data_IF_145924007879
#
_entry.id   IF_145924007879
#
_cell.length_a   1.000
_cell.length_b   1.000
_cell.length_c   1.000
_cell.angle_alpha   90.00
_cell.angle_beta   90.00
_cell.angle_gamma   90.00
#
_symmetry.space_group_name_H-M   'P 1'
#
loop_
_entity.id
_entity.type
_entity.pdbx_description
1 polymer ?
#
# COMPACT_ATOMS: atom_id res chain seq x y z
N UNK A 1 46.17 -42.61 -2.45
CA UNK A 1 44.95 -42.55 -2.50
C UNK A 1 44.75 -41.03 -2.42
N UNK A 2 44.42 -40.31 -3.59
CA UNK A 2 44.03 -39.38 -3.86
C UNK A 2 42.64 -39.31 -3.61
N UNK A 3 42.07 -38.62 -2.98
CA UNK A 3 40.19 -38.43 -2.72
C UNK A 3 40.04 -37.15 -3.21
N UNK A 4 39.53 -37.19 -4.70
CA UNK A 4 38.96 -35.85 -4.89
C UNK A 4 37.49 -35.71 -4.78
N UNK A 5 37.25 -34.86 -4.01
CA UNK A 5 35.98 -34.19 -3.16
C UNK A 5 35.22 -33.53 -4.79
N UNK A 6 34.30 -34.30 -5.63
CA UNK A 6 33.64 -33.64 -6.85
C UNK A 6 32.06 -32.48 -5.47
N UNK A 7 32.50 -31.03 -5.13
CA UNK A 7 31.66 -30.56 -4.93
C UNK A 7 30.73 -30.23 -6.06
N UNK A 8 29.25 -30.78 -6.40
CA UNK A 8 28.61 -29.89 -6.98
C UNK A 8 27.81 -28.85 -6.03
N UNK A 9 28.14 -27.97 -7.00
CA UNK A 9 26.82 -26.86 -7.08
C UNK A 9 25.84 -26.97 -7.55
N UNK A 10 24.69 -27.09 -6.97
CA UNK A 10 23.33 -26.65 -8.07
C UNK A 10 22.88 -25.21 -8.15
N UNK A 11 23.45 -24.74 -9.02
CA UNK A 11 23.11 -23.66 -9.61
C UNK A 11 22.10 -23.20 -10.04
N UNK A 12 21.05 -22.79 -10.20
CA UNK A 12 19.56 -22.87 -10.65
C UNK A 12 19.60 -21.67 -11.19
N UNK A 13 19.16 -21.54 -12.26
CA UNK A 13 19.42 -20.38 -13.43
C UNK A 13 18.46 -19.60 -12.88
N UNK A 14 18.64 -18.13 -12.08
CA UNK A 14 17.46 -17.23 -11.87
C UNK A 14 16.57 -17.05 -13.20
N UNK A 15 15.23 -17.28 -13.01
CA UNK A 15 14.42 -16.92 -14.18
C UNK A 15 14.85 -15.36 -14.57
N UNK A 16 14.89 -15.17 -15.45
CA UNK A 16 15.36 -13.54 -16.37
C UNK A 16 13.74 -12.73 -15.77
N UNK A 17 13.59 -11.58 -15.02
CA UNK A 17 12.66 -10.89 -14.38
C UNK A 17 12.68 -9.80 -15.28
N UNK A 18 11.10 -9.60 -16.38
CA UNK A 18 10.95 -8.51 -17.17
C UNK A 18 11.03 -7.38 -16.55
N UNK A 19 10.80 -7.00 -15.21
CA UNK A 19 10.63 -6.03 -14.58
C UNK A 19 11.87 -5.59 -13.45
N UNK A 20 12.83 -5.98 -13.51
CA UNK A 20 13.67 -5.91 -12.68
C UNK A 20 15.09 -5.89 -13.18
N UNK A 21 15.23 -6.72 -14.32
CA UNK A 21 16.33 -6.20 -15.31
C UNK A 21 16.36 -5.52 -16.18
N UNK A 22 17.91 -4.98 -15.85
CA UNK A 22 17.63 -3.28 -16.43
C UNK A 22 18.08 -3.67 -18.11
N UNK A 23 18.49 -5.17 -18.61
CA UNK A 23 19.09 -5.14 -19.92
C UNK A 23 20.16 -3.90 -20.35
N UNK A 24 19.72 -3.26 -21.65
CA UNK A 24 20.73 -2.81 -22.54
C UNK A 24 19.64 -1.07 -22.09
N UNK A 25 18.38 -0.95 -22.58
CA UNK A 25 17.65 -0.15 -22.41
C UNK A 25 16.67 0.12 -20.88
N UNK A 26 16.65 -1.06 -20.24
CA UNK A 26 15.45 -0.88 -19.33
C UNK A 26 15.49 -0.18 -18.16
N UNK A 27 15.05 0.58 -17.13
CA UNK A 27 14.97 1.52 -15.99
C UNK A 27 15.41 0.07 -14.84
N UNK A 28 14.66 -0.56 -14.63
CA UNK A 28 15.27 -1.98 -13.64
C UNK A 28 14.03 -1.46 -12.36
N UNK A 29 14.50 -1.51 -10.89
CA UNK A 29 13.85 -1.56 -10.09
C UNK A 29 13.83 -0.13 -8.89
N UNK A 30 14.46 0.64 -9.73
CA UNK A 30 14.00 1.88 -8.98
C UNK A 30 14.01 3.04 -9.94
N UNK A 31 12.78 3.83 -9.31
CA UNK A 31 11.98 4.62 -10.17
C UNK A 31 11.64 6.36 -9.25
N UNK A 32 12.51 7.61 -9.37
CA UNK A 32 12.07 8.36 -8.76
C UNK A 32 10.51 8.86 -9.14
N UNK A 33 9.97 9.22 -7.84
CA UNK A 33 8.15 8.88 -7.37
C UNK A 33 8.09 10.29 -6.85
N UNK A 34 6.76 10.68 -6.44
CA UNK A 34 6.49 11.63 -5.65
C UNK A 34 5.79 10.96 -4.61
N UNK A 35 5.39 11.18 -3.01
CA UNK A 35 5.09 10.26 -2.28
C UNK A 35 4.39 11.06 -1.17
N UNK A 36 3.23 10.85 -0.43
CA UNK A 36 2.67 11.93 0.68
C UNK A 36 3.72 11.37 1.79
N UNK A 37 4.19 12.29 2.98
CA UNK A 37 4.67 11.86 4.01
C UNK A 37 4.40 12.92 5.14
N UNK A 38 4.42 12.58 6.26
CA UNK A 38 3.68 13.55 7.36
C UNK A 38 5.16 13.99 7.95
N UNK A 39 4.98 15.46 8.64
CA UNK A 39 5.70 16.34 9.86
C UNK A 39 5.70 16.72 10.77
N UNK A 40 6.62 17.28 11.47
CA UNK A 40 5.67 17.18 12.67
C UNK A 40 4.94 18.70 13.09
N UNK A 41 5.09 19.43 11.93
CA UNK A 41 4.48 20.65 12.35
C UNK A 41 4.36 21.75 11.30
N UNK A 42 4.05 22.52 10.55
CA UNK A 42 2.84 23.41 9.57
C UNK A 42 4.54 24.60 9.35
N UNK A 43 6.07 23.95 9.62
CA UNK A 43 7.34 24.27 9.20
C UNK A 43 7.75 23.49 8.06
N UNK A 44 7.30 22.02 8.36
CA UNK A 44 7.66 21.23 7.33
C UNK A 44 9.37 21.05 7.39
N UNK A 45 9.99 20.98 8.62
CA UNK A 45 11.29 20.91 8.50
C UNK A 45 11.65 19.49 9.13
N UNK A 46 11.21 18.69 9.86
CA UNK A 46 11.47 17.45 10.19
C UNK A 46 10.26 16.48 9.94
N UNK A 47 10.65 15.72 8.87
CA UNK A 47 9.93 14.55 8.69
C UNK A 47 9.49 13.74 9.91
N UNK A 48 8.40 13.27 10.01
CA UNK A 48 8.09 12.26 11.08
C UNK A 48 8.31 10.91 10.86
N UNK A 49 9.49 9.92 11.57
CA UNK A 49 10.10 8.72 11.14
C UNK A 49 9.07 8.23 11.69
N UNK A 50 8.81 6.61 10.83
CA UNK A 50 7.87 5.59 10.29
C UNK A 50 7.96 4.61 11.95
N UNK A 51 7.56 4.50 12.90
CA UNK A 51 7.43 3.50 13.55
C UNK A 51 7.65 1.91 12.59
N UNK A 52 8.18 1.12 13.76
CA UNK A 52 8.12 -0.03 13.62
C UNK A 52 6.82 -1.02 13.19
N UNK A 53 5.76 -0.51 13.88
CA UNK A 53 4.60 -1.12 12.99
C UNK A 53 3.78 -0.32 11.91
N UNK A 54 4.61 0.63 11.75
CA UNK A 54 4.32 1.37 10.22
C UNK A 54 5.16 1.07 9.21
N UNK A 55 6.29 0.20 9.22
CA UNK A 55 7.20 0.08 8.12
C UNK A 55 6.27 -0.63 6.89
N UNK A 56 5.29 -1.25 7.15
CA UNK A 56 4.33 -1.62 6.38
C UNK A 56 3.79 -1.12 5.35
N UNK A 57 3.42 0.49 5.63
CA UNK A 57 3.02 1.05 4.38
C UNK A 57 3.93 1.78 3.40
N UNK A 58 5.20 1.18 3.26
CA UNK A 58 6.03 1.26 1.97
C UNK A 58 5.62 2.17 1.20
N UNK A 59 5.40 2.59 0.46
CA UNK A 59 5.00 3.73 -0.70
C UNK A 59 3.51 4.87 0.06
N UNK A 60 2.71 3.91 0.25
CA UNK A 60 1.72 4.83 1.07
C UNK A 60 2.19 5.90 1.97
N UNK A 61 1.23 6.97 1.48
CA UNK A 61 1.12 7.82 2.89
C UNK A 61 1.19 7.77 4.35
N UNK A 62 1.04 8.53 4.87
CA UNK A 62 0.31 8.08 6.88
C UNK A 62 -0.38 7.40 6.54
N UNK A 63 -0.61 6.75 7.77
CA UNK A 63 -2.16 6.44 7.77
C UNK A 63 -3.25 7.55 8.69
N UNK A 64 -4.28 8.36 8.35
CA UNK A 64 -4.55 8.79 8.52
C UNK A 64 -5.63 8.32 9.79
N UNK A 65 -6.13 9.02 11.10
CA UNK A 65 -7.03 8.27 11.95
C UNK A 65 -8.45 9.23 11.90
N UNK A 66 -9.86 9.40 11.96
CA UNK A 66 -11.03 9.87 12.07
C UNK A 66 -11.94 9.13 12.92
N UNK A 67 -12.64 9.67 13.39
CA UNK A 67 -13.72 9.27 13.99
C UNK A 67 -14.95 10.01 13.24
N UNK A 68 -16.35 9.45 13.35
CA UNK A 68 -17.83 9.95 12.97
C UNK A 68 -18.08 10.81 13.91
N UNK A 69 -18.34 12.25 13.29
CA UNK A 69 -18.50 13.69 13.85
C UNK A 69 -16.66 14.45 13.72
N UNK A 70 -15.84 14.12 13.62
CA UNK A 70 -14.67 14.72 13.35
C UNK A 70 -14.30 16.14 12.42
N UNK A 71 -13.51 16.74 12.51
CA UNK A 71 -13.00 17.37 11.10
C UNK A 71 -11.32 17.26 11.42
N UNK A 72 -10.95 16.66 9.90
CA UNK A 72 -9.41 16.38 9.66
C UNK A 72 -8.75 17.80 9.12
N UNK A 73 -7.89 18.42 9.37
CA UNK A 73 -7.71 19.76 8.43
C UNK A 73 -6.06 19.81 8.61
N UNK A 74 -6.01 19.29 6.93
CA UNK A 74 -5.10 18.72 6.53
C UNK A 74 -3.99 19.81 5.80
N UNK A 75 -2.73 20.19 6.82
CA UNK A 75 -1.88 21.24 6.20
C UNK A 75 -1.35 20.31 5.48
N UNK A 76 -1.17 21.09 3.41
CA UNK A 76 -0.67 20.26 2.62
C UNK A 76 0.64 20.82 1.88
N UNK A 77 1.83 20.62 1.90
CA UNK A 77 2.95 21.85 1.39
C UNK A 77 3.50 20.94 0.13
N UNK A 78 3.05 21.69 -0.81
CA UNK A 78 3.39 20.72 -1.90
C UNK A 78 4.85 20.98 -2.25
N UNK A 79 5.32 19.99 -2.08
CA UNK A 79 7.26 20.30 -2.09
C UNK A 79 8.05 19.32 -3.37
N UNK A 80 6.99 19.02 -4.05
CA UNK A 80 7.38 18.30 -5.55
C UNK A 80 7.41 19.54 -6.92
N UNK A 81 7.93 19.18 -8.00
CA UNK A 81 7.91 20.76 -9.35
C UNK A 81 6.78 20.61 -9.89
N UNK A 82 5.47 20.65 -9.62
CA UNK A 82 4.76 20.32 -10.26
C UNK A 82 3.28 20.72 -9.17
N UNK A 83 1.76 20.89 -9.96
CA UNK A 83 0.83 21.18 -8.85
C UNK A 83 0.43 19.75 -8.57
N UNK A 84 0.06 20.03 -7.55
CA UNK A 84 -0.22 18.39 -6.50
C UNK A 84 -1.82 19.01 -5.45
N UNK A 85 -2.42 18.04 -5.18
CA UNK A 85 -3.58 18.31 -4.53
C UNK A 85 -3.70 16.62 -3.45
N UNK A 86 -4.46 16.76 -2.46
CA UNK A 86 -5.16 15.95 -1.52
C UNK A 86 -6.70 15.42 -1.44
N UNK A 87 -7.19 14.52 -2.02
CA UNK A 87 -8.71 14.41 -1.36
C UNK A 87 -8.23 13.27 -1.17
N UNK A 88 -9.86 12.17 -0.01
CA UNK A 88 -9.96 11.02 0.19
C UNK A 88 -11.77 10.67 -0.50
N UNK A 89 -11.67 9.61 -0.44
CA UNK A 89 -13.27 9.48 -0.54
C UNK A 89 -13.57 9.03 0.35
N UNK A 90 -15.12 8.64 0.43
CA UNK A 90 -15.94 9.20 1.92
C UNK A 90 -15.71 10.13 2.80
N UNK A 91 -15.21 11.10 2.04
CA UNK A 91 -14.73 12.19 3.35
C UNK A 91 -16.13 13.33 2.41
N UNK A 92 -16.74 14.56 3.41
CA UNK A 92 -17.53 15.74 2.68
C UNK A 92 -16.51 17.00 2.60
N UNK A 93 -16.48 17.76 2.05
CA UNK A 93 -15.84 19.13 2.01
C UNK A 93 -17.17 20.01 1.86
N UNK A 94 -16.41 21.18 1.92
CA UNK A 94 -17.83 22.47 1.92
C UNK A 94 -18.27 22.55 0.12
N UNK A 95 -16.77 22.49 -0.84
CA UNK A 95 -17.68 22.88 -2.30
C UNK A 95 -16.91 21.70 -3.15
N UNK A 96 -17.63 21.31 -4.57
CA UNK A 96 -16.93 20.23 -5.14
C UNK A 96 -15.85 20.00 -5.69
N UNK A 97 -15.44 21.65 -5.72
CA UNK A 97 -14.05 21.80 -6.28
C UNK A 97 -12.69 21.62 -5.22
N UNK A 98 -11.80 20.92 -5.58
CA UNK A 98 -10.46 20.54 -4.93
C UNK A 98 -9.14 21.42 -5.38
N UNK A 99 -9.37 22.28 -5.14
CA UNK A 99 -8.41 23.67 -5.76
C UNK A 99 -6.46 22.59 -5.23
N UNK A 100 -6.30 22.63 -6.58
CA UNK A 100 -4.58 22.49 -6.80
C UNK A 100 -4.06 23.34 -6.34
N UNK A 101 -2.60 22.96 -5.16
CA UNK A 101 -1.61 23.27 -4.37
C UNK A 101 -0.13 23.57 -5.45
N UNK A 102 0.14 24.91 -5.65
CA UNK A 102 1.19 25.19 -6.24
C UNK A 102 2.40 24.61 -6.30
N UNK A 103 3.87 24.06 -6.61
CA UNK A 103 4.87 23.94 -6.12
C UNK A 103 5.46 24.93 -5.04
N UNK A 104 6.17 24.91 -4.64
CA UNK A 104 6.17 25.41 -2.82
C UNK A 104 4.81 26.02 -1.86
N UNK A 105 3.56 26.29 -2.61
CA UNK A 105 2.59 26.97 -1.63
C UNK A 105 2.33 25.49 -0.96
N UNK A 106 1.58 26.14 0.58
CA UNK A 106 0.96 25.65 1.76
C UNK A 106 -0.48 26.02 1.30
N UNK A 107 -1.46 24.49 1.56
CA UNK A 107 -2.48 24.69 1.64
C UNK A 107 -3.43 23.77 2.90
N UNK A 108 -4.13 24.49 3.14
CA UNK A 108 -5.41 23.92 4.58
C UNK A 108 -6.73 23.06 3.73
N UNK A 109 -6.72 21.83 3.77
CA UNK A 109 -7.71 20.76 3.05
C UNK A 109 -8.51 20.57 4.41
N UNK A 110 -9.52 20.70 3.95
CA UNK A 110 -11.21 20.44 5.48
C UNK A 110 -11.70 19.30 5.28
N UNK A 111 -11.27 18.00 5.67
CA UNK A 111 -12.47 17.41 5.69
C UNK A 111 -13.63 16.99 7.01
N UNK A 112 -14.66 17.25 6.73
CA UNK A 112 -15.49 16.96 7.85
C UNK A 112 -16.00 15.08 7.87
N UNK A 113 -16.40 14.88 8.83
CA UNK A 113 -16.05 12.95 8.58
C UNK A 113 -17.70 13.27 9.22
N UNK A 114 -18.93 13.16 8.66
CA UNK A 114 -20.06 12.77 8.78
C UNK A 114 -20.34 11.24 9.10
N UNK A 115 -21.95 10.74 9.38
CA UNK A 115 -21.78 9.55 9.86
C UNK A 115 -21.68 9.05 8.24
N UNK A 116 -22.37 9.45 7.43
CA UNK A 116 -22.12 8.94 5.78
C UNK A 116 -21.22 8.48 5.15
N UNK A 117 -19.88 9.20 5.88
CA UNK A 117 -18.17 8.78 5.98
C UNK A 117 -17.58 7.65 6.62
N UNK A 118 -18.31 7.37 7.58
CA UNK A 118 -18.20 6.20 8.38
C UNK A 118 -18.78 4.73 8.21
N UNK A 119 -18.53 4.10 8.61
CA UNK A 119 -19.06 2.50 8.71
C UNK A 119 -20.68 2.56 8.96
N UNK A 120 -21.24 1.93 8.00
CA UNK A 120 -22.79 1.80 7.29
C UNK A 120 -23.02 0.40 8.78
N UNK A 121 -24.07 0.84 8.42
CA UNK A 121 -24.82 -0.71 9.42
C UNK A 121 -24.07 -2.42 9.58
N UNK A 122 -23.72 -2.25 8.07
CA UNK A 122 -23.20 -3.70 7.86
C UNK A 122 -21.76 -3.51 8.04
N UNK A 123 -21.13 -2.38 8.21
CA UNK A 123 -19.70 -2.36 8.42
C UNK A 123 -18.78 -2.56 9.81
N UNK A 124 -17.54 -3.20 9.20
CA UNK A 124 -17.25 -3.67 10.51
C UNK A 124 -16.72 -1.93 11.36
N UNK A 125 -15.86 -1.88 12.55
CA UNK A 125 -16.12 -0.63 13.64
C UNK A 125 -15.33 0.24 12.59
N UNK A 126 -14.27 0.45 11.99
CA UNK A 126 -13.63 1.18 11.03
C UNK A 126 -13.75 0.82 9.92
N UNK A 127 -13.55 1.57 8.85
CA UNK A 127 -13.37 0.81 7.45
C UNK A 127 -12.45 2.11 7.00
N UNK A 128 -11.62 1.73 5.31
CA UNK A 128 -11.06 2.38 4.96
C UNK A 128 -10.91 2.83 3.77
N UNK A 129 -10.58 4.41 3.78
CA UNK A 129 -10.84 5.42 2.24
C UNK A 129 -9.80 5.89 1.79
N UNK A 130 -9.41 5.30 0.38
CA UNK A 130 -8.37 5.89 0.04
C UNK A 130 -8.11 7.47 -0.34
N UNK A 131 -6.74 8.26 -0.01
CA UNK A 131 -6.72 9.34 -0.17
C UNK A 131 -5.71 9.58 -1.54
N UNK A 132 -5.96 10.70 -2.38
CA UNK A 132 -4.66 10.52 -3.56
C UNK A 132 -4.96 12.02 -4.00
N UNK A 133 -4.00 12.23 -5.04
CA UNK A 133 -4.23 13.28 -5.88
C UNK A 133 -5.38 13.64 -7.09
N UNK A 134 -5.92 15.22 -7.04
CA UNK A 134 -7.11 15.36 -8.44
C UNK A 134 -6.88 15.80 -9.05
N UNK A 135 -5.51 16.07 -9.49
CA UNK A 135 -4.86 17.34 -10.37
C UNK A 135 -4.66 16.50 -11.67
N UNK A 136 -4.28 15.33 -11.88
CA UNK A 136 -4.36 14.53 -12.55
C UNK A 136 -4.41 13.21 -11.91
N UNK A 137 -5.67 12.74 -12.06
CA UNK A 137 -6.01 11.67 -11.06
C UNK A 137 -5.53 10.12 -11.62
N UNK A 138 -5.24 9.95 -12.73
CA UNK A 138 -4.14 8.56 -13.47
C UNK A 138 -2.90 9.03 -13.33
N UNK A 139 -2.13 9.88 -13.53
CA UNK A 139 -0.80 10.07 -13.82
C UNK A 139 -0.01 10.46 -11.83
N UNK A 140 -1.24 11.34 -11.32
CA UNK A 140 -0.85 11.66 -9.93
C UNK A 140 -0.60 10.15 -9.08
N UNK A 141 -1.59 9.45 -9.05
CA UNK A 141 -1.76 7.98 -8.46
C UNK A 141 -0.09 7.25 -9.27
N UNK A 142 0.06 6.91 -10.52
CA UNK A 142 0.88 6.21 -10.59
C UNK A 142 2.31 6.83 -10.97
N UNK A 143 2.58 8.05 -10.19
CA UNK A 143 3.62 8.81 -9.71
C UNK A 143 3.84 8.97 -8.41
N UNK A 144 2.82 7.99 -7.25
CA UNK A 144 3.24 7.25 -5.75
C UNK A 144 2.21 8.18 -5.24
N UNK A 145 0.94 9.12 -5.40
CA UNK A 145 0.44 9.92 -4.81
C UNK A 145 -0.93 9.40 -4.37
N UNK A 146 -0.95 8.09 -3.15
CA UNK A 146 -2.31 7.65 -2.49
C UNK A 146 -1.33 7.45 -0.69
N UNK A 147 -2.67 7.17 -0.13
CA UNK A 147 -2.52 6.80 1.18
C UNK A 147 -3.99 6.43 1.94
N UNK A 148 -4.12 5.42 2.91
CA UNK A 148 -5.26 5.24 3.87
C UNK A 148 -5.55 6.30 4.42
N UNK A 149 -7.02 6.47 4.70
CA UNK A 149 -7.81 7.19 5.45
C UNK A 149 -8.41 6.20 5.97
N UNK A 150 -8.73 5.91 7.53
CA UNK A 150 -8.90 4.83 8.34
C UNK A 150 -10.23 5.84 8.79
N UNK A 151 -11.62 5.46 9.12
CA UNK A 151 -12.89 6.32 9.72
C UNK A 151 -13.31 5.37 10.48
N UNK A 152 -13.36 5.35 11.60
CA UNK A 152 -14.05 4.46 12.68
C UNK A 152 -15.37 5.77 13.36
N UNK A 153 -16.30 4.20 13.51
CA UNK A 153 -17.69 4.53 14.33
C UNK A 153 -16.87 5.32 15.42
N UNK A 154 -17.98 6.54 16.21
CA UNK A 154 -17.80 7.35 17.08
C UNK A 154 -18.15 6.11 18.24
N UNK A 155 -17.04 5.71 19.14
CA UNK A 155 -17.49 4.92 20.54
C UNK A 155 -18.46 5.80 21.47
N UNK A 156 -19.61 5.35 21.43
CA UNK A 156 -20.24 5.60 22.35
C UNK A 156 -19.99 4.87 24.47
N UNK A 157 -18.79 4.31 24.47
CA UNK A 157 -18.61 3.91 25.68
C UNK A 157 -16.98 4.47 25.56
N UNK A 158 -16.44 4.75 26.26
CA UNK A 158 -15.04 4.88 27.12
C UNK A 158 -14.85 3.72 27.97
N UNK A 159 -14.11 2.66 26.43
CA UNK A 159 -13.06 2.07 27.25
C UNK A 159 -12.20 1.51 27.83
N UNK A 160 -12.11 1.13 29.31
CA UNK A 160 -11.14 1.44 30.44
C UNK A 160 -10.33 0.18 29.77
N UNK A 161 -9.07 0.74 29.05
CA UNK A 161 -7.62 -0.15 28.79
C UNK A 161 -8.24 -0.66 27.17
N UNK A 162 -8.29 0.28 26.16
CA UNK A 162 -8.61 -0.05 24.86
C UNK A 162 -7.34 -1.27 24.30
N UNK A 163 -7.51 -2.54 24.21
CA UNK A 163 -6.50 -3.50 23.44
C UNK A 163 -6.22 -2.46 21.83
N UNK A 164 -5.33 -2.07 21.86
CA UNK A 164 -4.18 -1.86 20.95
C UNK A 164 -4.35 -2.98 20.04
N UNK A 165 -4.86 -3.09 18.60
CA UNK A 165 -5.50 -4.07 17.66
C UNK A 165 -4.17 -3.36 16.29
N UNK A 166 -3.66 -4.17 16.43
CA UNK A 166 -2.61 -4.31 15.36
C UNK A 166 -3.09 -3.76 13.58
N UNK A 167 -3.17 -2.87 13.28
CA UNK A 167 -3.44 -2.56 12.04
C UNK A 167 -2.65 -2.46 10.60
N UNK A 168 -2.96 -2.87 9.51
CA UNK A 168 -2.11 -3.21 8.56
C UNK A 168 -2.71 -2.57 7.22
N UNK A 169 -2.47 -1.52 6.44
CA UNK A 169 -2.91 -0.94 5.36
C UNK A 169 -2.32 -1.69 4.01
N UNK A 170 -2.90 -2.27 3.21
CA UNK A 170 -2.54 -2.90 1.95
C UNK A 170 -3.05 -2.32 0.54
N UNK A 171 -2.37 -1.74 -0.11
CA UNK A 171 -2.61 -1.28 -1.44
C UNK A 171 -2.66 -2.57 -2.83
N UNK A 172 -3.05 -3.18 -3.45
CA UNK A 172 -2.79 -3.57 -4.68
C UNK A 172 -2.93 -2.95 -5.53
N UNK A 173 -1.71 -2.81 -6.44
CA UNK A 173 -1.78 -1.83 -7.25
C UNK A 173 -0.77 -2.32 -8.57
N UNK A 174 -1.10 -2.36 -9.90
CA UNK A 174 0.46 -2.62 -10.92
C UNK A 174 0.23 -1.01 -11.01
N UNK A 175 1.94 -0.86 -10.57
CA UNK A 175 2.27 0.63 -10.51
C UNK A 175 3.05 0.59 -12.22
N UNK A 176 1.80 1.52 -13.18
CA UNK A 176 2.32 1.81 -14.20
C UNK A 176 3.35 2.97 -14.59
N UNK A 177 4.39 2.73 -14.23
CA UNK A 177 5.41 3.93 -14.49
C UNK A 177 5.23 4.44 -15.82
N UNK A 178 4.91 4.18 -16.62
CA UNK A 178 4.77 4.65 -18.37
C UNK A 178 3.63 5.83 -18.01
N UNK A 179 2.67 5.46 -16.94
CA UNK A 179 1.96 6.82 -16.77
C UNK A 179 2.77 7.65 -15.79
N UNK A 180 3.51 7.50 -15.22
CA UNK A 180 4.37 8.53 -14.54
C UNK A 180 4.77 9.91 -14.50
N UNK A 181 4.87 10.81 -14.37
CA UNK A 181 4.94 12.20 -14.70
C UNK A 181 6.99 12.08 -14.72
N UNK A 182 7.34 11.05 -14.10
CA UNK A 182 8.69 10.95 -13.82
C UNK A 182 9.17 9.84 -14.47
N UNK A 183 8.61 9.47 -15.96
CA UNK A 183 9.22 8.75 -16.97
C UNK A 183 10.19 8.94 -17.66
N UNK A 184 10.42 10.75 -18.15
CA UNK A 184 11.51 10.81 -18.90
C UNK A 184 12.43 10.72 -17.77
N UNK A 185 12.28 11.23 -16.96
CA UNK A 185 13.61 11.78 -16.10
C UNK A 185 14.10 10.35 -15.20
N UNK A 186 13.60 9.06 -15.06
CA UNK A 186 13.47 7.96 -14.81
C UNK A 186 14.63 7.56 -16.18
N UNK A 187 14.04 7.50 -17.25
CA UNK A 187 14.91 6.65 -18.55
C UNK A 187 15.79 7.42 -18.66
N UNK A 188 16.21 8.85 -18.24
CA UNK A 188 17.70 9.25 -18.29
C UNK A 188 18.59 9.17 -17.18
N UNK A 189 18.15 8.93 -16.25
CA UNK A 189 18.72 8.32 -15.17
C UNK A 189 19.60 6.66 -14.44
N UNK A 190 18.50 6.13 -15.05
CA UNK A 190 18.68 4.49 -15.06
C UNK A 190 18.80 3.51 -15.95
N UNK A 191 18.23 4.06 -17.08
CA UNK A 191 18.63 3.43 -18.40
C UNK A 191 20.09 3.79 -18.72
N UNK A 192 20.99 2.48 -19.46
CA UNK A 192 22.47 2.55 -20.04
C UNK A 192 22.23 3.07 -21.09
N UNK A 193 21.26 3.28 -21.93
CA UNK A 193 21.44 3.71 -23.33
C UNK A 193 19.97 4.35 -23.49
N UNK A 194 19.52 5.59 -22.57
CA UNK A 194 18.48 6.72 -23.32
C UNK A 194 18.13 6.98 -24.40
N UNK A 195 18.85 6.94 -25.53
CA UNK A 195 18.47 7.02 -26.76
C UNK A 195 18.34 5.94 -27.57
N UNK A 196 18.43 4.63 -27.09
CA UNK A 196 17.42 3.39 -27.87
C UNK A 196 16.19 3.31 -27.21
N UNK A 197 16.02 4.18 -26.23
CA UNK A 197 14.05 3.76 -25.22
C UNK A 197 13.34 4.08 -26.59
N UNK A 198 12.46 3.17 -26.76
CA UNK A 198 11.43 2.88 -27.74
C UNK A 198 10.29 3.33 -26.40
N UNK A 199 9.47 4.27 -26.33
CA UNK A 199 8.23 4.20 -25.23
C UNK A 199 6.87 3.32 -25.83
N UNK A 200 6.84 3.24 -27.06
CA UNK A 200 5.81 2.69 -27.90
C UNK A 200 5.97 1.11 -27.97
N UNK A 201 7.55 0.25 -27.20
CA UNK A 201 8.16 -0.88 -27.70
C UNK A 201 6.90 -1.34 -25.92
N UNK A 202 6.03 -2.55 -26.83
CA UNK A 202 5.46 -3.24 -25.65
C UNK A 202 6.21 -4.01 -24.45
N UNK A 203 7.57 -4.58 -25.02
CA UNK A 203 8.72 -4.84 -23.58
C UNK A 203 8.98 -3.87 -22.35
N UNK A 204 9.31 -2.63 -23.48
CA UNK A 204 9.12 -1.57 -22.41
C UNK A 204 8.39 -1.33 -21.84
N UNK A 205 7.45 -1.21 -22.16
CA UNK A 205 6.05 -1.21 -21.43
C UNK A 205 5.66 -2.02 -20.45
N UNK A 206 5.72 -3.17 -20.65
CA UNK A 206 5.74 -4.16 -19.93
C UNK A 206 6.67 -4.19 -18.43
N UNK A 207 8.26 -4.27 -18.74
CA UNK A 207 8.82 -3.74 -17.98
C UNK A 207 9.07 -2.68 -16.75
N UNK A 208 7.82 -1.93 -17.00
CA UNK A 208 7.43 -0.25 -16.14
C UNK A 208 6.18 -0.68 -15.49
N UNK A 209 5.62 -2.27 -15.79
CA UNK A 209 4.25 -2.05 -14.80
C UNK A 209 4.75 -2.97 -13.49
N UNK A 210 4.90 -2.37 -12.97
CA UNK A 210 5.44 -2.87 -10.97
C UNK A 210 4.30 -3.72 -10.20
N UNK A 211 4.30 -5.02 -10.64
CA UNK A 211 2.64 -5.68 -9.71
C UNK A 211 2.98 -5.78 -8.39
N UNK A 212 3.27 -4.78 -7.40
CA UNK A 212 3.25 -4.68 -6.26
C UNK A 212 2.22 -4.54 -5.19
N UNK A 213 2.91 -5.15 -3.82
CA UNK A 213 1.72 -4.56 -2.61
C UNK A 213 2.64 -3.57 -1.64
N UNK A 214 1.79 -2.63 -1.50
CA UNK A 214 2.83 -1.10 -1.30
C UNK A 214 3.81 -0.52 -1.84
N UNK A 215 3.62 -1.03 -3.42
CA UNK A 215 5.16 -0.14 -4.27
C UNK A 215 6.68 -1.33 -3.66
N UNK A 216 5.83 -2.67 -3.16
CA UNK A 216 7.71 -3.82 -2.81
C UNK A 216 6.75 -4.72 -3.82
N UNK A 217 7.82 -5.77 -4.48
CA UNK A 217 7.62 -6.90 -5.05
C UNK A 217 8.21 -7.95 -4.06
N UNK A 218 8.27 -9.19 -4.96
CA UNK A 218 8.76 -10.33 -4.81
C UNK A 218 9.51 -10.67 -2.96
N UNK A 219 8.33 -10.10 -2.06
CA UNK A 219 8.72 -10.32 -0.42
C UNK A 219 9.11 -9.18 0.00
N UNK A 220 9.99 -8.36 -0.87
CA UNK A 220 10.24 -6.99 -0.10
C UNK A 220 9.85 -5.84 0.39
N UNK A 221 8.03 -6.60 0.89
CA UNK A 221 7.11 -5.69 2.03
C UNK A 221 7.25 -6.27 3.13
N UNK A 222 7.93 -5.37 3.68
CA UNK A 222 8.28 -5.62 5.63
C UNK A 222 7.50 -5.18 6.71
N UNK A 223 7.78 -5.57 7.89
CA UNK A 223 7.16 -4.98 9.14
C UNK A 223 5.31 -5.78 9.29
N UNK A 224 5.07 -7.05 8.35
CA UNK A 224 3.97 -7.36 8.47
C UNK A 224 4.33 -8.51 9.94
N UNK A 225 4.46 -8.15 11.45
CA UNK A 225 4.56 -8.68 12.01
C UNK A 225 3.34 -8.83 13.51
N UNK A 226 2.33 -9.47 13.86
CA UNK A 226 1.75 -10.01 14.58
C UNK A 226 1.74 -10.85 15.69
N UNK A 227 1.40 -10.98 17.16
CA UNK A 227 1.28 -12.40 18.11
C UNK A 227 0.39 -13.31 17.52
N UNK A 228 0.09 -14.68 18.35
CA UNK A 228 -0.48 -15.27 18.10
C UNK A 228 -1.84 -14.75 19.52
N UNK A 229 -2.69 -14.92 18.93
CA UNK A 229 -4.01 -13.90 20.27
C UNK A 229 -4.71 -12.66 19.38
N UNK A 230 -4.07 -11.78 19.00
CA UNK A 230 -4.02 -10.73 18.10
C UNK A 230 -5.38 -10.40 17.74
N UNK A 231 -5.93 -9.73 17.54
CA UNK A 231 -7.11 -8.89 16.78
C UNK A 231 -6.35 -7.78 16.15
N UNK A 232 -6.55 -8.45 14.79
CA UNK A 232 -6.01 -7.69 13.60
C UNK A 232 -7.02 -7.13 12.35
N UNK A 233 -6.55 -5.99 12.27
CA UNK A 233 -7.25 -5.49 11.08
C UNK A 233 -6.52 -5.05 9.69
N UNK A 234 -7.05 -5.67 8.85
CA UNK A 234 -6.57 -5.49 7.41
C UNK A 234 -7.04 -4.42 7.06
N UNK A 235 -6.38 -3.27 6.18
CA UNK A 235 -7.16 -2.51 5.64
C UNK A 235 -7.16 -2.56 4.08
N UNK A 236 -7.60 -3.24 3.41
CA UNK A 236 -7.20 -3.55 1.75
C UNK A 236 -8.21 -2.51 0.98
N UNK A 237 -7.08 -2.33 0.31
CA UNK A 237 -7.66 -0.89 -1.11
C UNK A 237 -6.98 -1.58 -2.27
N UNK A 238 -7.85 -1.55 -3.41
CA UNK A 238 -7.84 -1.61 -5.13
C UNK A 238 -7.72 -0.20 -5.60
N UNK A 239 -6.53 0.15 -6.44
CA UNK A 239 -6.52 1.09 -7.48
C UNK A 239 -6.38 0.73 -8.60
N UNK A 240 -6.08 1.66 -9.65
CA UNK A 240 -5.85 1.44 -10.74
C UNK A 240 -6.80 1.91 -12.27
N UNK A 241 -6.40 0.28 -12.97
CA UNK A 241 -7.10 0.14 -14.33
C UNK A 241 -7.80 -1.05 -14.67
N UNK A 242 -8.08 -1.40 -15.76
CA UNK A 242 -8.65 -2.90 -15.66
C UNK A 242 -8.01 -4.44 -15.43
N UNK A 243 -6.61 -4.23 -15.40
CA UNK A 243 -5.64 -5.75 -15.28
C UNK A 243 -5.33 -5.15 -13.75
N UNK A 244 -6.31 -4.31 -12.62
CA UNK A 244 -6.27 -4.14 -11.10
C UNK A 244 -7.05 -5.18 -10.80
N UNK A 245 -7.37 -6.03 -10.78
CA UNK A 245 -8.42 -7.16 -10.44
C UNK A 245 -8.06 -8.14 -9.76
N UNK A 246 -7.50 -8.14 -8.36
CA UNK A 246 -6.54 -9.20 -7.37
C UNK A 246 -7.53 -9.78 -6.57
N UNK A 247 -6.85 -10.80 -6.34
CA UNK A 247 -7.44 -12.03 -5.17
C UNK A 247 -6.87 -12.11 -4.12
N UNK A 248 -6.37 -11.81 -3.04
CA UNK A 248 -5.80 -11.35 -1.86
C UNK A 248 -6.01 -12.74 -1.27
N UNK A 249 -4.67 -13.37 -1.44
CA UNK A 249 -4.96 -14.78 -0.38
C UNK A 249 -4.02 -14.77 0.71
N UNK A 250 -4.42 -15.23 2.08
CA UNK A 250 -3.27 -15.19 3.19
C UNK A 250 -3.54 -16.74 3.96
N UNK A 251 -2.21 -17.49 3.47
CA UNK A 251 -2.18 -18.42 3.87
C UNK A 251 -1.75 -18.76 5.58
N UNK A 252 -2.32 -19.90 5.82
CA UNK A 252 -2.42 -20.37 7.23
C UNK A 252 -3.64 -19.72 7.95
N UNK A 253 -4.24 -18.70 7.67
CA UNK A 253 -5.07 -17.66 8.26
C UNK A 253 -6.58 -17.57 7.78
N UNK A 254 -7.95 -17.60 7.97
CA UNK A 254 -8.97 -17.32 7.23
C UNK A 254 -8.97 -16.07 7.56
N UNK A 255 -9.98 -15.03 7.10
CA UNK A 255 -10.63 -13.91 8.25
C UNK A 255 -12.08 -13.62 7.54
N UNK A 256 -11.97 -12.47 8.46
CA UNK A 256 -13.48 -11.80 8.72
C UNK A 256 -14.17 -10.91 7.78
N UNK A 257 -15.41 -10.63 7.89
CA UNK A 257 -15.40 -9.21 7.23
C UNK A 257 -16.93 -8.87 7.51
N UNK A 258 -17.43 -7.63 7.37
CA UNK A 258 -18.28 -7.06 7.61
C UNK A 258 -18.78 -7.40 9.27
N UNK A 259 -19.69 -6.36 9.20
CA UNK A 259 -20.33 -6.49 10.82
C UNK A 259 -20.58 -7.69 11.43
N UNK A 260 -19.47 -7.81 12.73
CA UNK A 260 -19.27 -9.10 13.60
C UNK A 260 -19.14 -10.06 12.95
N UNK A 261 -18.12 -10.11 11.57
CA UNK A 261 -17.87 -11.54 10.79
C UNK A 261 -18.79 -12.23 10.33
N UNK A 262 -19.99 -11.92 9.92
CA UNK A 262 -20.66 -12.87 9.76
C UNK A 262 -20.22 -13.49 8.40
N UNK A 263 -19.34 -13.07 7.46
CA UNK A 263 -19.02 -13.84 6.76
C UNK A 263 -17.32 -14.26 6.73
N UNK A 264 -17.09 -15.06 6.22
CA UNK A 264 -15.47 -15.50 6.68
C UNK A 264 -15.14 -16.13 4.96
N UNK A 265 -13.90 -15.85 4.74
CA UNK A 265 -13.04 -16.24 3.66
C UNK A 265 -11.75 -16.37 3.93
N UNK A 266 -10.80 -16.92 3.10
CA UNK A 266 -9.34 -17.13 3.00
C UNK A 266 -8.54 -15.82 1.76
N UNK A 267 -9.73 -15.59 1.06
CA UNK A 267 -9.59 -14.72 -0.26
C UNK A 267 -10.39 -13.59 -0.85
N UNK A 268 -9.83 -12.47 -0.79
CA UNK A 268 -10.86 -11.63 -0.93
C UNK A 268 -10.67 -10.72 -2.07
N UNK A 269 -11.61 -10.84 -2.97
CA UNK A 269 -11.08 -9.65 -4.31
C UNK A 269 -11.40 -8.18 -4.52
N UNK A 270 -10.24 -7.45 -5.15
CA UNK A 270 -10.20 -6.33 -4.72
C UNK A 270 -9.89 -5.45 -6.14
N UNK A 271 -11.16 -4.90 -6.50
CA UNK A 271 -10.71 -4.01 -7.81
C UNK A 271 -10.77 -2.66 -7.50
N UNK A 272 -10.91 -1.73 -8.87
CA UNK A 272 -10.26 -0.21 -8.40
C UNK A 272 -11.85 0.35 -7.46
N UNK A 273 -11.58 0.88 -6.51
CA UNK A 273 -12.29 1.59 -5.99
C UNK A 273 -13.34 0.47 -4.62
N UNK A 274 -12.49 -0.62 -4.46
CA UNK A 274 -12.53 -1.21 -3.29
C UNK A 274 -11.69 -1.05 -2.34
N UNK A 275 -12.76 -0.73 -1.30
CA UNK A 275 -11.78 -0.55 0.10
C UNK A 275 -12.23 -1.37 0.79
N UNK A 276 -11.64 -2.31 2.07
CA UNK A 276 -12.57 -3.36 2.62
C UNK A 276 -11.53 -3.72 4.02
N UNK A 277 -12.32 -3.54 4.95
CA UNK A 277 -11.69 -3.68 6.46
C UNK A 277 -11.70 -5.86 6.52
N UNK A 278 -10.74 -6.70 6.97
CA UNK A 278 -11.04 -7.63 7.38
C UNK A 278 -10.37 -8.11 8.60
N UNK A 279 -10.89 -8.39 9.46
CA UNK A 279 -10.72 -9.07 10.92
C UNK A 279 -10.37 -10.19 10.87
N UNK A 280 -9.15 -10.27 11.08
CA UNK A 280 -8.23 -11.64 11.25
C UNK A 280 -7.78 -11.93 12.86
N UNK A 281 -7.84 -13.21 13.61
CA UNK A 281 -7.38 -13.60 14.92
C UNK A 281 -6.38 -14.71 14.30
N UNK A 282 -5.12 -14.33 14.40
CA UNK A 282 -3.74 -15.39 14.46
C UNK A 282 -3.76 -16.38 15.51
N UNK A 283 -3.59 -17.89 14.89
CA UNK A 283 -3.46 -18.56 15.94
C UNK A 283 -2.47 -19.59 15.50
N UNK A 284 -1.66 -19.76 14.56
CA UNK A 284 -0.86 -20.86 14.06
C UNK A 284 0.58 -19.84 13.84
N UNK A 285 1.63 -19.65 15.14
CA UNK A 285 2.68 -19.42 14.51
C UNK A 285 3.26 -19.23 13.67
N UNK A 286 4.22 -18.84 12.52
CA UNK A 286 5.13 -18.72 11.66
C UNK A 286 4.92 -17.83 10.52
N UNK A 287 5.73 -17.84 9.06
CA UNK A 287 5.86 -17.33 8.89
C UNK A 287 5.69 -17.29 7.16
N UNK A 288 4.46 -17.02 6.84
CA UNK A 288 3.03 -17.09 6.09
C UNK A 288 2.97 -16.18 4.72
N UNK A 289 2.57 -16.99 3.73
CA UNK A 289 2.60 -16.13 1.97
C UNK A 289 1.34 -15.34 2.45
N UNK A 290 1.90 -13.91 1.53
CA UNK A 290 0.58 -12.82 1.21
C UNK A 290 0.64 -13.30 -0.32
N UNK A 291 -0.21 -12.82 -1.20
CA UNK A 291 -0.29 -12.94 -2.18
C UNK A 291 -1.31 -12.64 -3.41
N UNK A 292 -1.52 -12.01 -4.58
CA UNK A 292 -2.41 -12.05 -5.52
C UNK A 292 -2.83 -13.26 -5.82
N UNK A 293 -4.19 -13.74 -5.93
CA UNK A 293 -3.94 -15.02 -6.54
C UNK A 293 -4.25 -15.20 -8.28
N UNK A 294 -4.02 -14.27 -8.93
CA UNK A 294 -4.26 -14.06 -10.49
C UNK A 294 -2.53 -14.52 -11.12
N UNK A 295 -2.37 -15.18 -11.54
CA UNK A 295 -1.31 -15.48 -11.84
C UNK A 295 -0.33 -14.63 -12.31
N UNK A 296 -0.54 -13.75 -13.46
CA UNK A 296 0.00 -12.96 -13.67
C UNK A 296 0.95 -12.35 -12.86
N UNK A 297 0.25 -11.35 -11.30
CA UNK A 297 0.53 -11.04 -10.29
C UNK A 297 1.26 -11.28 -9.85
N UNK A 298 0.99 -12.96 -9.51
CA UNK A 298 2.08 -13.52 -8.71
C UNK A 298 3.68 -13.53 -9.35
N UNK A 299 3.35 -14.20 -10.63
CA UNK A 299 4.55 -13.97 -11.08
C UNK A 299 5.34 -12.76 -11.19
N UNK A 300 5.07 -12.01 -11.41
CA UNK A 300 4.99 -10.50 -12.02
C UNK A 300 5.63 -9.57 -10.53
N UNK A 301 5.06 -10.84 -9.11
CA UNK A 301 6.01 -10.54 -8.00
C UNK A 301 5.07 -9.66 -6.78
N UNK A 302 3.58 -10.01 -6.99
CA UNK A 302 2.72 -9.51 -6.24
C UNK A 302 2.19 -10.53 -4.99
N UNK A 303 3.74 -10.96 -4.43
CA UNK A 303 3.17 -11.30 -3.15
C UNK A 303 4.23 -10.81 -1.80
N UNK A 304 3.88 -11.26 -0.74
CA UNK A 304 5.07 -11.29 0.34
C UNK A 304 4.55 -11.88 1.85
N UNK A 305 5.36 -12.05 2.48
CA UNK A 305 4.84 -12.72 3.81
C UNK A 305 4.47 -12.11 5.04
N UNK A 306 3.75 -12.39 5.84
CA UNK A 306 3.63 -12.02 7.42
C UNK A 306 3.93 -12.90 8.59
N UNK A 307 4.11 -12.36 9.52
CA UNK A 307 4.92 -13.12 10.85
C UNK A 307 4.23 -13.22 11.64
N UNK A 308 3.44 -14.42 11.96
CA UNK A 308 3.03 -15.14 13.34
C UNK A 308 3.55 -15.30 14.37
N UNK A 309 4.36 -14.65 15.56
CA UNK A 309 4.79 -14.74 16.42
C UNK A 309 4.40 -15.62 17.55
N UNK A 310 4.79 -16.29 18.38
CA UNK A 310 4.29 -17.05 19.65
C UNK A 310 4.12 -16.62 20.76
N UNK A 311 2.92 -16.08 21.22
CA UNK A 311 3.04 -15.58 22.79
C UNK A 311 3.29 -15.47 23.65
N UNK A 312 4.53 -14.95 24.35
CA UNK A 312 5.31 -15.27 25.27
C UNK A 312 4.87 -15.81 26.48
N UNK A 313 3.37 -16.08 26.59
CA UNK A 313 2.95 -16.48 27.78
C UNK A 313 3.17 -18.43 27.50
N UNK A 314 3.09 -18.30 26.49
CA UNK A 314 3.81 -20.32 26.15
C UNK A 314 5.31 -20.89 26.45
N UNK A 315 6.35 -20.29 26.70
CA UNK A 315 7.45 -20.64 27.50
C UNK A 315 7.64 -21.16 28.79
N UNK A 316 6.48 -21.28 29.47
CA UNK A 316 6.75 -21.67 31.04
C UNK A 316 5.31 -23.31 31.16
N UNK A 317 6.11 -24.51 30.53
CA UNK A 317 5.62 -25.55 30.56
C UNK A 317 6.69 -26.98 30.58
#
# INVERSE_FOLDING_TARGET
MTNSNLNCVCVFPSVPNAFLDKEEYYIGSKYKKVVYRQYTDSTFSVPVERKAEEEHLGILGPQLHADVGDKVNIIFKNMATRPYSIHAHGVKTESSTVTPTSPGEIRTYIWKIPERSGAGIGDSACIPWAYYSTVDRVKDLYSGLIGPLIVCRKSYLKVFNPIKKPEFSLLFLVFDENESWYLDDNIKTYSDHPEKVDKANDEFIESNKMHAINGRMFGNLQGLTMHVGDEVNWYLMGMGNEIDLHSVHFHGHSFQYQHRGIYSSDVFDVFPGTYQTLEMSPRTPGTWLLHCHVTDHIHAGMETTYTVLPNAETKSG
#
